data_IF_664154128346
#
_entry.id   IF_664154128346
#
_cell.length_a   1.000
_cell.length_b   1.000
_cell.length_c   1.000
_cell.angle_alpha   90.00
_cell.angle_beta   90.00
_cell.angle_gamma   90.00
#
_symmetry.space_group_name_H-M   'P 1'
#
loop_
_entity.id
_entity.type
_entity.pdbx_description
1 polymer ?
#
# COMPACT_ATOMS: atom_id res chain seq x y z
N UNK A 1 -59.02 -1.92 -53.90
CA UNK A 1 -59.47 -3.23 -52.76
C UNK A 1 -57.68 -2.53 -51.73
N UNK A 2 -57.95 -1.72 -51.30
CA UNK A 2 -56.39 -1.11 -50.34
C UNK A 2 -56.29 -2.26 -49.19
N UNK A 3 -55.28 -3.12 -48.91
CA UNK A 3 -55.29 -3.70 -47.68
C UNK A 3 -53.75 -2.77 -46.87
N UNK A 4 -53.74 -2.55 -45.64
CA UNK A 4 -53.25 -1.70 -44.75
C UNK A 4 -52.46 -2.75 -44.13
N UNK A 5 -51.31 -2.51 -44.27
CA UNK A 5 -50.14 -3.40 -42.98
C UNK A 5 -49.86 -2.65 -42.07
N UNK A 6 -50.31 -2.91 -41.23
CA UNK A 6 -49.72 -2.14 -39.49
C UNK A 6 -48.32 -2.55 -39.56
N UNK A 7 -47.31 -1.49 -39.08
CA UNK A 7 -46.11 -1.94 -38.61
C UNK A 7 -46.33 -1.49 -37.46
N UNK A 8 -45.95 -2.62 -36.34
CA UNK A 8 -45.89 -2.98 -34.98
C UNK A 8 -44.75 -2.82 -34.83
N UNK A 9 -44.37 -1.65 -34.25
CA UNK A 9 -42.62 -0.85 -33.56
C UNK A 9 -42.42 -1.23 -31.70
N UNK A 10 -41.62 -2.61 -32.14
CA UNK A 10 -41.28 -3.57 -30.58
C UNK A 10 -40.64 -2.85 -30.15
N UNK A 11 -40.63 -1.49 -29.03
CA UNK A 11 -39.63 -0.99 -28.15
C UNK A 11 -38.95 -1.62 -27.69
N UNK A 12 -38.27 -2.37 -27.15
CA UNK A 12 -37.11 -3.42 -26.47
C UNK A 12 -37.02 -1.78 -25.31
N UNK A 13 -37.63 -1.70 -24.22
CA UNK A 13 -36.87 -1.47 -23.02
C UNK A 13 -35.56 -2.09 -22.24
N UNK A 14 -34.74 -1.44 -22.75
CA UNK A 14 -33.54 -1.95 -21.88
C UNK A 14 -33.64 -1.32 -20.26
N UNK A 15 -34.16 -2.43 -19.70
CA UNK A 15 -33.89 -2.27 -18.27
C UNK A 15 -32.59 -2.31 -17.70
N UNK A 16 -32.12 -1.13 -17.26
CA UNK A 16 -31.10 -1.05 -16.67
C UNK A 16 -30.70 -1.55 -15.46
N UNK A 17 -30.82 -2.58 -14.59
CA UNK A 17 -30.85 -2.94 -13.43
C UNK A 17 -29.87 -2.25 -12.51
N UNK A 18 -30.11 -1.09 -12.20
CA UNK A 18 -28.94 -0.36 -11.24
C UNK A 18 -29.70 -1.15 -10.04
N UNK A 19 -28.52 -1.90 -9.25
CA UNK A 19 -29.22 -2.81 -7.85
C UNK A 19 -28.55 -1.14 -6.98
N UNK A 20 -30.04 -0.38 -6.52
CA UNK A 20 -29.68 0.25 -5.61
C UNK A 20 -29.44 -0.46 -4.37
N UNK A 21 -28.30 -0.20 -3.67
CA UNK A 21 -28.08 -0.56 -2.60
C UNK A 21 -29.27 -0.19 -1.29
N UNK A 22 -29.76 -1.15 -0.70
CA UNK A 22 -30.78 -0.79 0.54
C UNK A 22 -29.85 -0.10 1.38
N UNK A 23 -29.88 0.97 1.58
CA UNK A 23 -29.07 1.60 3.16
C UNK A 23 -30.21 1.59 4.05
N UNK A 24 -30.46 0.66 5.01
CA UNK A 24 -31.04 0.70 6.39
C UNK A 24 -30.46 1.92 7.16
N UNK A 25 -31.01 2.72 7.34
CA UNK A 25 -30.77 3.78 8.50
C UNK A 25 -31.36 3.40 9.62
N UNK A 26 -30.22 2.76 10.38
CA UNK A 26 -30.72 2.08 12.22
C UNK A 26 -29.57 3.15 12.92
N UNK A 27 -30.08 3.74 13.65
CA UNK A 27 -28.80 4.21 14.86
C UNK A 27 -28.03 5.23 13.99
N UNK A 28 -28.15 6.47 13.27
CA UNK A 28 -27.67 7.19 12.56
C UNK A 28 -26.12 6.42 11.56
N UNK A 29 -25.89 5.81 11.39
CA UNK A 29 -24.77 5.30 10.72
C UNK A 29 -25.92 4.37 9.39
N UNK A 30 -25.03 5.17 8.58
CA UNK A 30 -25.41 4.59 7.09
C UNK A 30 -24.81 3.40 6.86
N UNK A 31 -25.63 2.17 6.48
CA UNK A 31 -25.24 1.07 6.67
C UNK A 31 -25.04 0.16 5.13
N UNK A 32 -24.39 -0.56 4.59
CA UNK A 32 -24.55 -0.89 3.25
C UNK A 32 -23.61 -2.07 2.62
N UNK A 33 -23.69 -2.26 1.45
CA UNK A 33 -22.99 -3.58 0.95
C UNK A 33 -21.96 -3.17 -0.53
N UNK A 34 -21.27 -3.87 -0.32
CA UNK A 34 -20.75 -3.83 -1.85
C UNK A 34 -20.47 -5.28 -2.18
N UNK A 35 -19.04 -5.55 -3.19
CA UNK A 35 -18.35 -6.60 -3.60
C UNK A 35 -17.38 -6.22 -4.32
N UNK A 36 -16.12 -7.08 -3.59
CA UNK A 36 -14.72 -6.47 -4.44
C UNK A 36 -14.14 -8.09 -3.86
N UNK A 37 -13.62 -8.44 -5.20
CA UNK A 37 -12.94 -9.50 -5.61
C UNK A 37 -12.86 -10.96 -5.23
N UNK A 38 -11.83 -11.17 -4.07
CA UNK A 38 -11.83 -12.42 -3.31
C UNK A 38 -12.80 -12.58 -2.18
N UNK A 39 -13.29 -11.30 -1.73
CA UNK A 39 -13.93 -11.01 -0.38
C UNK A 39 -14.99 -10.98 -0.74
N UNK A 40 -15.49 -11.21 -1.99
CA UNK A 40 -17.36 -11.19 -2.08
C UNK A 40 -18.05 -9.77 -1.54
N UNK A 41 -18.94 -10.51 -0.76
CA UNK A 41 -20.13 -9.32 -0.45
C UNK A 41 -19.42 -8.68 0.97
N UNK A 42 -19.06 -7.42 1.20
CA UNK A 42 -18.05 -6.52 1.99
C UNK A 42 -19.60 -5.93 2.78
N UNK A 43 -19.10 -5.28 4.27
CA UNK A 43 -20.47 -5.21 4.62
C UNK A 43 -20.04 -3.46 5.19
N UNK A 44 -20.83 -2.41 4.82
CA UNK A 44 -19.51 -0.92 5.28
C UNK A 44 -20.14 -0.03 6.19
N UNK A 45 -20.28 0.01 7.19
CA UNK A 45 -20.50 1.14 8.48
C UNK A 45 -20.04 2.24 8.36
N UNK A 46 -20.82 3.20 8.18
CA UNK A 46 -19.90 5.04 8.12
C UNK A 46 -20.80 5.79 8.94
N UNK A 47 -20.43 6.66 9.88
CA UNK A 47 -21.03 7.70 10.47
C UNK A 47 -21.51 9.59 9.77
N UNK A 48 -20.37 9.17 8.86
CA UNK A 48 -20.51 10.53 7.84
C UNK A 48 -20.07 10.03 6.27
N UNK A 49 -20.18 10.99 5.51
CA UNK A 49 -19.58 11.01 4.21
C UNK A 49 -18.31 11.34 4.24
N UNK A 50 -17.81 11.89 5.13
CA UNK A 50 -16.38 12.07 4.96
C UNK A 50 -15.62 11.55 6.50
N UNK A 51 -15.77 10.02 6.25
CA UNK A 51 -14.98 9.28 7.20
C UNK A 51 -13.49 9.44 7.35
N UNK A 52 -12.76 9.52 8.33
CA UNK A 52 -11.43 9.95 8.66
C UNK A 52 -10.26 8.48 8.47
N UNK A 53 -11.04 7.58 8.85
CA UNK A 53 -10.40 6.60 9.17
C UNK A 53 -10.90 5.42 8.11
N UNK A 54 -9.92 4.27 7.94
CA UNK A 54 -10.56 2.93 7.28
C UNK A 54 -10.40 2.18 8.45
N UNK A 55 -11.48 0.81 8.46
CA UNK A 55 -10.64 -0.25 9.12
C UNK A 55 -11.71 -1.28 8.20
N UNK A 56 -10.83 -2.46 8.32
CA UNK A 56 -11.34 -3.29 7.28
C UNK A 56 -11.33 -4.47 8.94
N UNK A 57 -12.53 -4.96 9.05
CA UNK A 57 -12.63 -5.85 10.07
C UNK A 57 -12.85 -7.14 9.63
N UNK A 58 -11.83 -7.95 10.21
CA UNK A 58 -12.15 -9.61 9.78
C UNK A 58 -13.27 -10.67 11.03
N UNK A 59 -14.28 -11.42 10.65
CA UNK A 59 -15.10 -11.78 11.47
C UNK A 59 -14.05 -13.27 11.81
N UNK A 60 -14.91 -13.70 13.11
CA UNK A 60 -14.24 -15.13 12.91
C UNK A 60 -14.58 -16.38 12.14
N UNK A 61 -14.62 -18.01 12.46
CA UNK A 61 -15.47 -19.09 11.97
C UNK A 61 -16.84 -18.82 11.78
N UNK A 62 -17.90 -17.99 12.83
CA UNK A 62 -19.01 -17.79 12.42
C UNK A 62 -19.81 -17.13 10.86
N UNK A 63 -18.58 -16.75 10.61
CA UNK A 63 -18.83 -15.49 9.54
C UNK A 63 -19.11 -14.08 9.56
N UNK A 64 -19.99 -13.00 8.93
CA UNK A 64 -19.88 -12.11 9.47
C UNK A 64 -21.47 -11.71 9.94
N UNK A 65 -21.66 -11.86 11.06
CA UNK A 65 -22.92 -11.75 11.99
C UNK A 65 -22.93 -11.59 13.54
N UNK A 66 -23.60 -11.04 14.15
CA UNK A 66 -24.09 -11.14 15.28
C UNK A 66 -23.09 -9.81 16.17
N UNK A 67 -22.14 -11.03 16.89
CA UNK A 67 -21.29 -9.88 18.00
C UNK A 67 -20.06 -9.00 17.05
N UNK A 68 -19.79 -9.36 15.93
CA UNK A 68 -18.54 -8.67 14.88
C UNK A 68 -19.61 -7.40 14.46
N UNK A 69 -20.79 -7.26 13.91
CA UNK A 69 -21.53 -6.57 13.67
C UNK A 69 -21.23 -5.39 14.28
N UNK A 70 -21.90 -5.80 15.69
CA UNK A 70 -21.65 -4.48 16.78
C UNK A 70 -20.43 -4.14 17.22
N UNK A 71 -19.20 -4.83 17.10
CA UNK A 71 -18.21 -4.58 17.51
C UNK A 71 -17.73 -3.32 16.01
N UNK A 72 -17.86 -3.68 14.64
CA UNK A 72 -17.55 -3.34 13.73
C UNK A 72 -18.36 -1.63 13.91
N UNK A 73 -20.27 -1.91 14.21
CA UNK A 73 -21.12 -0.46 14.81
C UNK A 73 -20.06 0.31 15.55
N UNK A 74 -19.50 -0.30 16.32
CA UNK A 74 -18.94 0.63 17.96
C UNK A 74 -17.59 1.19 17.66
N UNK A 75 -17.11 1.02 16.11
CA UNK A 75 -15.87 1.14 15.47
C UNK A 75 -16.34 2.83 14.86
N UNK A 76 -17.24 2.54 13.68
CA UNK A 76 -18.17 2.96 12.93
C UNK A 76 -18.63 4.31 13.72
N UNK A 77 -19.01 4.21 14.65
CA UNK A 77 -19.21 5.27 15.87
C UNK A 77 -18.08 6.72 16.11
N UNK A 78 -17.03 6.31 16.30
CA UNK A 78 -15.54 6.81 16.36
C UNK A 78 -15.13 7.41 14.97
N UNK A 79 -16.04 7.88 13.73
CA UNK A 79 -15.41 8.56 12.45
C UNK A 79 -14.48 7.43 11.90
N UNK A 80 -14.70 6.14 11.75
CA UNK A 80 -14.04 5.50 10.75
C UNK A 80 -15.15 4.63 9.66
N UNK A 81 -14.78 4.75 8.53
CA UNK A 81 -15.42 3.37 7.89
C UNK A 81 -15.17 2.26 8.13
N UNK A 82 -16.03 1.63 8.75
CA UNK A 82 -15.78 -0.18 8.80
C UNK A 82 -15.76 -0.90 7.80
N UNK A 83 -15.45 -1.64 7.34
CA UNK A 83 -15.14 -2.59 6.11
C UNK A 83 -15.76 -4.18 6.90
N UNK A 84 -16.34 -4.27 6.60
CA UNK A 84 -16.75 -6.02 7.59
C UNK A 84 -16.88 -7.14 6.26
N UNK A 85 -15.65 -8.15 6.95
CA UNK A 85 -15.24 -8.82 5.86
C UNK A 85 -15.67 -10.65 6.58
N UNK A 86 -16.19 -11.17 5.74
CA UNK A 86 -16.67 -12.70 5.86
C UNK A 86 -15.27 -13.47 5.89
N UNK A 87 -14.07 -14.33 7.11
CA UNK A 87 -13.11 -14.67 6.84
C UNK A 87 -13.51 -15.87 6.04
N UNK A 88 -14.68 -16.60 6.35
CA UNK A 88 -14.97 -18.11 5.63
C UNK A 88 -15.17 -18.09 4.26
N UNK A 89 -15.86 -16.71 3.55
CA UNK A 89 -15.55 -16.81 2.48
C UNK A 89 -14.17 -16.08 1.85
N UNK A 90 -13.81 -15.46 2.58
CA UNK A 90 -11.96 -15.02 2.09
C UNK A 90 -11.13 -16.24 2.14
N UNK A 91 -11.29 -17.26 3.19
CA UNK A 91 -10.69 -18.34 3.05
C UNK A 91 -10.91 -19.22 2.12
N UNK A 92 -12.34 -19.28 2.06
CA UNK A 92 -12.65 -20.17 1.10
C UNK A 92 -12.26 -19.81 -0.54
N UNK A 93 -11.64 -18.84 -0.88
CA UNK A 93 -11.04 -18.41 -1.89
C UNK A 93 -9.82 -18.25 -2.26
N UNK A 94 -9.11 -18.29 -1.22
CA UNK A 94 -7.76 -18.29 -1.10
C UNK A 94 -7.21 -19.97 -1.33
N UNK A 95 -8.29 -20.87 -0.64
CA UNK A 95 -7.93 -21.94 -1.02
C UNK A 95 -7.88 -22.52 -2.21
N UNK A 96 -8.97 -22.11 -2.78
CA UNK A 96 -9.15 -21.92 -4.53
C UNK A 96 -8.64 -21.39 -5.49
N UNK A 97 -7.32 -20.41 -5.28
CA UNK A 97 -6.42 -20.40 -5.92
C UNK A 97 -5.40 -20.79 -5.90
N UNK A 98 -5.04 -20.82 -7.52
CA UNK A 98 -3.37 -21.88 -7.89
C UNK A 98 -2.04 -21.49 -7.37
N UNK A 99 -2.11 -20.35 -6.76
CA UNK A 99 -0.93 -20.03 -5.95
C UNK A 99 -0.42 -20.86 -4.61
N UNK A 100 1.02 -21.03 -4.91
CA UNK A 100 1.15 -21.94 -4.08
C UNK A 100 1.19 -21.63 -2.35
N UNK A 101 1.14 -20.27 -2.31
CA UNK A 101 1.23 -19.33 -1.36
C UNK A 101 0.03 -18.28 -1.27
N UNK A 102 -0.89 -18.06 -0.36
CA UNK A 102 -1.48 -16.72 -0.21
C UNK A 102 -0.82 -15.34 0.28
N UNK A 103 -1.20 -14.12 -0.34
CA UNK A 103 -0.52 -12.65 -0.08
C UNK A 103 -1.45 -11.91 0.41
N UNK A 104 -2.13 -12.10 1.90
CA UNK A 104 -3.11 -11.29 2.00
C UNK A 104 -2.83 -9.79 2.52
N UNK A 105 -1.49 -9.63 2.63
CA UNK A 105 -1.51 -7.52 3.14
C UNK A 105 -1.48 -6.96 1.60
N UNK A 106 -1.90 -7.69 0.15
CA UNK A 106 -1.91 -6.80 -0.99
C UNK A 106 -3.63 -6.88 -1.09
N UNK A 107 -3.78 -8.19 -0.61
CA UNK A 107 -5.90 -8.42 -0.97
C UNK A 107 -6.54 -7.56 -0.07
N UNK A 108 -6.15 -7.02 0.87
CA UNK A 108 -6.63 -6.21 2.11
C UNK A 108 -6.24 -4.66 1.68
N UNK A 109 -4.81 -4.31 1.35
CA UNK A 109 -4.79 -2.86 0.45
C UNK A 109 -5.31 -2.28 -0.31
N UNK A 110 -5.78 -3.44 -1.46
CA UNK A 110 -6.49 -3.37 -2.55
C UNK A 110 -8.07 -2.75 -2.29
N UNK A 111 -8.18 -3.71 -1.41
CA UNK A 111 -9.77 -3.59 -0.80
C UNK A 111 -9.85 -1.74 -0.43
N UNK A 112 -8.63 -1.51 0.41
CA UNK A 112 -8.62 -0.24 1.01
C UNK A 112 -8.69 0.91 0.19
N UNK A 113 -7.89 1.12 -0.85
CA UNK A 113 -7.71 1.65 -2.14
C UNK A 113 -8.80 1.96 -3.01
N UNK A 114 -10.37 0.53 -3.34
CA UNK A 114 -10.91 0.41 -3.68
C UNK A 114 -11.93 1.38 -3.31
N UNK A 115 -12.12 1.55 -2.05
CA UNK A 115 -13.14 1.94 -1.32
C UNK A 115 -13.01 3.36 -0.82
N UNK A 116 -11.56 3.68 -0.62
CA UNK A 116 -11.48 5.11 -0.76
C UNK A 116 -11.34 6.10 -1.68
N UNK A 117 -11.03 5.54 -2.70
CA UNK A 117 -11.64 6.18 -4.20
C UNK A 117 -13.20 6.19 -4.71
N UNK A 118 -13.60 4.81 -4.20
CA UNK A 118 -14.88 4.95 -4.61
C UNK A 118 -16.24 5.89 -3.30
N UNK A 119 -15.44 6.02 -2.57
CA UNK A 119 -16.04 7.05 -1.17
C UNK A 119 -15.21 8.70 -1.15
N UNK A 120 -14.21 8.77 -2.24
CA UNK A 120 -13.96 9.97 -2.45
C UNK A 120 -13.03 10.50 -1.62
N UNK A 121 -12.38 10.04 -1.05
CA UNK A 121 -11.04 10.61 0.27
C UNK A 121 -10.17 11.41 -0.73
N UNK A 122 -9.83 12.23 -0.01
CA UNK A 122 -8.80 13.67 -0.43
C UNK A 122 -7.64 13.01 -0.91
N UNK A 123 -6.94 11.95 0.52
CA UNK A 123 -5.83 11.49 -0.09
C UNK A 123 -6.16 10.23 0.96
N UNK A 124 -4.75 9.12 0.35
CA UNK A 124 -5.26 7.91 1.09
C UNK A 124 -4.23 8.14 2.11
N UNK A 125 -5.60 6.95 3.13
CA UNK A 125 -5.23 6.60 4.60
C UNK A 125 -5.04 5.31 4.48
N UNK A 126 -4.18 5.04 5.60
CA UNK A 126 -3.93 3.79 5.77
C UNK A 126 -4.88 3.22 6.55
N UNK A 127 -5.06 2.15 5.98
CA UNK A 127 -6.17 1.17 6.88
C UNK A 127 -5.99 0.68 8.22
N UNK A 128 -6.67 0.86 8.77
CA UNK A 128 -6.45 -0.25 10.52
C UNK A 128 -7.13 -1.48 10.05
N UNK A 129 -6.12 -2.48 10.34
CA UNK A 129 -7.04 -4.01 10.11
C UNK A 129 -7.02 -4.58 11.84
N UNK A 130 -8.67 -5.02 11.79
CA UNK A 130 -8.70 -5.64 13.10
C UNK A 130 -9.27 -7.13 12.88
N UNK A 131 -9.29 -7.93 13.58
CA UNK A 131 -10.18 -9.28 13.73
C UNK A 131 -10.64 -9.86 15.00
N UNK A 132 -11.61 -10.51 15.08
CA UNK A 132 -12.17 -11.27 15.80
C UNK A 132 -11.56 -13.28 15.60
N UNK A 133 -11.24 -14.06 16.67
CA UNK A 133 -10.77 -15.19 16.63
C UNK A 133 -10.03 -15.47 15.40
N UNK A 134 -10.34 -16.28 14.27
CA UNK A 134 -9.41 -16.85 13.37
C UNK A 134 -9.26 -15.32 12.35
N UNK A 135 -9.78 -14.43 12.17
CA UNK A 135 -10.04 -12.92 11.71
C UNK A 135 -8.50 -12.31 12.69
N UNK A 136 -9.02 -12.77 14.06
CA UNK A 136 -7.63 -12.11 14.78
C UNK A 136 -6.03 -12.35 14.70
N UNK A 137 -5.81 -13.97 13.86
CA UNK A 137 -4.74 -14.79 13.78
C UNK A 137 -4.49 -14.29 12.16
N UNK A 138 -5.83 -14.13 11.42
CA UNK A 138 -5.40 -13.08 10.22
C UNK A 138 -4.85 -11.68 10.09
N UNK A 139 -5.09 -10.77 11.04
CA UNK A 139 -4.31 -10.09 11.35
C UNK A 139 -2.63 -9.87 11.64
N UNK A 140 -2.29 -10.73 12.27
CA UNK A 140 -1.31 -11.23 12.55
C UNK A 140 -0.46 -11.50 11.36
N UNK A 141 -1.18 -12.42 10.35
CA UNK A 141 -0.61 -13.01 9.39
C UNK A 141 -0.14 -11.80 8.51
N UNK A 142 -1.63 -10.91 8.33
CA UNK A 142 -1.57 -9.97 7.22
C UNK A 142 -0.14 -8.55 7.55
N UNK A 143 -0.24 -8.29 9.02
CA UNK A 143 0.72 -7.40 9.59
C UNK A 143 2.24 -7.68 9.25
N UNK A 144 2.54 -9.55 9.71
CA UNK A 144 3.65 -10.03 9.48
C UNK A 144 4.76 -9.84 8.29
N UNK A 145 3.39 -10.10 7.29
CA UNK A 145 3.43 -10.13 5.37
C UNK A 145 3.87 -8.66 5.23
N UNK A 146 3.19 -7.67 5.58
CA UNK A 146 2.85 -6.31 5.39
C UNK A 146 4.59 -5.79 4.74
N UNK A 147 4.65 -4.97 3.77
CA UNK A 147 5.56 -4.29 3.73
C UNK A 147 5.36 -2.93 4.73
N UNK A 148 6.06 -1.65 5.17
CA UNK A 148 6.05 -0.46 5.85
C UNK A 148 4.97 0.57 5.08
N UNK A 149 4.43 1.10 6.30
CA UNK A 149 3.42 1.72 5.15
C UNK A 149 1.93 1.65 4.48
N UNK A 150 2.12 -0.34 4.39
CA UNK A 150 0.59 -0.54 4.30
C UNK A 150 -0.92 -0.47 5.18
N UNK A 151 -0.51 -0.50 7.16
CA UNK A 151 -1.55 -0.42 7.50
C UNK A 151 -1.27 0.74 8.48
N UNK A 152 -1.75 0.97 9.27
CA UNK A 152 -1.65 1.98 10.18
C UNK A 152 -1.16 1.45 11.61
N UNK A 153 -2.40 -0.03 11.58
CA UNK A 153 -1.68 -0.97 13.47
C UNK A 153 -2.97 -1.70 12.58
N UNK A 154 -2.74 -2.88 13.56
CA UNK A 154 -3.34 -4.07 13.65
C UNK A 154 -4.62 -3.66 15.17
N UNK A 155 -5.47 -4.70 15.37
CA UNK A 155 -6.16 -4.92 16.22
C UNK A 155 -6.67 -6.60 16.31
N UNK A 156 -6.38 -7.26 17.50
CA UNK A 156 -6.73 -8.53 17.56
C UNK A 156 -7.77 -8.92 18.69
N UNK A 157 -8.81 -9.25 18.43
CA UNK A 157 -9.79 -9.85 19.91
C UNK A 157 -9.94 -11.33 19.57
N UNK A 158 -9.40 -11.86 20.75
CA UNK A 158 -8.99 -13.57 21.19
C UNK A 158 -8.11 -14.02 20.43
N UNK A 159 -6.86 -13.76 20.07
CA UNK A 159 -5.98 -14.13 19.34
C UNK A 159 -5.28 -15.51 19.76
N UNK A 160 -5.67 -16.53 18.93
CA UNK A 160 -4.83 -17.99 18.70
C UNK A 160 -3.55 -17.77 17.39
N UNK A 161 -2.08 -18.37 17.49
CA UNK A 161 -1.08 -18.18 16.65
C UNK A 161 -1.92 -19.13 14.78
N UNK A 162 -2.89 -20.27 15.50
CA UNK A 162 -3.14 -20.81 14.34
C UNK A 162 -4.62 -20.54 13.56
N UNK A 163 -4.78 -20.69 12.00
CA UNK A 163 -5.51 -20.81 11.02
C UNK A 163 -5.51 -21.99 10.42
N UNK A 164 -6.71 -22.46 10.00
CA UNK A 164 -6.95 -23.44 8.73
C UNK A 164 -7.54 -22.88 7.43
N UNK A 165 -6.28 -22.83 6.48
CA UNK A 165 -6.39 -23.21 5.37
C UNK A 165 -5.56 -23.75 4.75
N UNK A 166 -5.56 -24.23 3.47
CA UNK A 166 -5.19 -25.14 2.68
C UNK A 166 -3.69 -24.58 2.22
N UNK A 167 -3.13 -23.89 2.21
CA UNK A 167 -1.48 -23.59 1.92
C UNK A 167 -1.17 -22.23 3.29
N UNK A 168 -0.36 -22.11 2.97
CA UNK A 168 0.61 -20.89 4.17
C UNK A 168 0.34 -19.86 3.27
N UNK A 169 0.28 -18.62 4.40
CA UNK A 169 0.62 -17.26 3.31
C UNK A 169 2.06 -17.06 3.40
N UNK A 170 2.70 -16.31 2.14
CA UNK A 170 4.07 -16.24 1.41
C UNK A 170 4.52 -15.25 2.60
N UNK A 171 6.03 -15.19 2.53
CA UNK A 171 6.78 -14.67 3.64
C UNK A 171 6.46 -13.30 3.52
N UNK A 172 6.48 -12.43 2.98
CA UNK A 172 5.88 -11.20 2.49
C UNK A 172 7.55 -10.82 2.30
N UNK A 173 7.96 -9.66 3.71
CA UNK A 173 9.08 -8.94 3.80
C UNK A 173 9.66 -10.14 4.16
N UNK A 174 9.75 -11.17 3.99
CA UNK A 174 10.85 -12.45 4.55
C UNK A 174 10.45 -12.68 6.19
N UNK A 175 10.13 -12.11 6.83
CA UNK A 175 9.50 -12.76 8.33
C UNK A 175 8.78 -13.45 8.96
N UNK A 176 7.42 -13.25 8.03
CA UNK A 176 6.66 -14.45 8.39
C UNK A 176 6.50 -15.53 8.00
N UNK A 177 6.75 -16.87 9.11
CA UNK A 177 6.56 -18.26 9.14
C UNK A 177 5.59 -18.72 9.22
N UNK A 178 5.59 -20.12 9.33
CA UNK A 178 4.48 -20.88 9.80
C UNK A 178 5.03 -22.65 10.01
N UNK A 179 4.35 -23.44 10.90
CA UNK A 179 4.53 -24.74 10.66
C UNK A 179 3.52 -25.31 10.49
N UNK A 180 3.27 -26.71 9.59
CA UNK A 180 1.71 -27.16 9.49
C UNK A 180 1.45 -28.02 10.82
N UNK A 181 0.42 -27.75 11.22
CA UNK A 181 0.06 -29.13 12.44
C UNK A 181 -1.40 -29.38 11.96
N UNK A 182 -1.68 -30.85 11.69
CA UNK A 182 -2.73 -32.02 11.06
C UNK A 182 -4.11 -31.30 11.60
N UNK A 183 -4.29 -30.73 12.71
CA UNK A 183 -5.48 -30.53 13.80
C UNK A 183 -5.80 -28.73 13.28
N UNK A 184 -5.05 -28.12 13.50
CA UNK A 184 -4.95 -26.70 13.58
C UNK A 184 -4.59 -25.97 12.32
N UNK A 185 -4.34 -26.30 11.49
CA UNK A 185 -3.85 -26.60 9.89
C UNK A 185 -2.19 -25.10 9.92
N UNK A 186 -2.04 -24.23 9.69
CA UNK A 186 -0.90 -23.40 9.95
C UNK A 186 -0.65 -22.35 10.99
N UNK A 187 0.12 -23.38 11.76
CA UNK A 187 0.50 -22.57 13.26
C UNK A 187 1.47 -21.40 12.98
N UNK A 188 1.04 -20.38 13.26
CA UNK A 188 2.24 -18.76 13.16
C UNK A 188 2.87 -18.89 13.85
N UNK A 189 4.53 -18.76 13.93
CA UNK A 189 5.42 -18.90 14.48
C UNK A 189 5.90 -16.73 14.38
N UNK A 190 6.34 -16.20 15.41
CA UNK A 190 6.98 -15.06 16.01
C UNK A 190 7.79 -14.55 15.18
N UNK A 191 7.81 -13.20 15.04
CA UNK A 191 8.52 -12.58 14.04
C UNK A 191 9.35 -11.66 15.03
N UNK A 192 10.30 -10.96 14.73
CA UNK A 192 11.43 -10.08 16.09
C UNK A 192 10.39 -9.12 16.03
N UNK A 193 9.84 -8.32 15.14
CA UNK A 193 9.41 -7.00 14.71
C UNK A 193 7.86 -6.95 13.99
N UNK A 194 6.89 -6.29 14.28
CA UNK A 194 6.02 -5.71 13.26
C UNK A 194 6.14 -4.48 12.82
N UNK A 195 5.86 -4.11 11.67
CA UNK A 195 6.78 -2.74 10.90
C UNK A 195 5.21 -1.55 11.43
N UNK A 196 4.23 -1.89 11.61
CA UNK A 196 3.04 -1.40 12.04
C UNK A 196 2.95 -2.08 13.79
N UNK A 197 2.34 -0.86 14.55
CA UNK A 197 1.87 -1.36 16.05
C UNK A 197 0.80 -2.55 15.71
N UNK A 198 0.46 -3.34 16.70
CA UNK A 198 -0.69 -4.60 16.84
C UNK A 198 -0.70 -4.52 18.28
N UNK A 199 -1.96 -4.62 18.60
CA UNK A 199 -2.33 -4.56 20.09
C UNK A 199 -3.88 -5.83 19.99
N UNK A 200 -3.32 -6.45 21.04
CA UNK A 200 -4.30 -7.52 21.25
C UNK A 200 -4.91 -7.81 22.73
N UNK A 201 -6.15 -7.93 22.48
CA UNK A 201 -7.46 -7.69 22.91
C UNK A 201 -7.81 -9.15 23.90
N UNK A 202 -7.26 -9.94 24.80
CA UNK A 202 -7.35 -11.37 25.33
C UNK A 202 -7.97 -11.34 26.58
N UNK A 203 -8.61 -12.16 27.00
CA UNK A 203 -9.34 -12.10 27.39
C UNK A 203 -8.97 -13.36 28.74
N UNK A 204 -8.93 -13.28 30.17
CA UNK A 204 -8.37 -14.06 30.95
C UNK A 204 -9.36 -15.09 31.40
N UNK A 205 -10.47 -15.47 31.07
CA UNK A 205 -10.97 -16.39 30.67
C UNK A 205 -11.36 -17.22 29.85
N UNK A 206 -10.61 -16.83 28.30
CA UNK A 206 -10.57 -17.28 27.23
C UNK A 206 -10.33 -19.00 27.17
N UNK A 207 -10.97 -19.96 26.93
CA UNK A 207 -10.82 -21.44 27.46
C UNK A 207 -10.62 -22.01 25.87
N UNK A 208 -10.42 -21.21 24.36
CA UNK A 208 -10.64 -21.43 23.42
C UNK A 208 -8.55 -21.07 22.67
N UNK A 209 -8.68 -19.90 23.06
CA UNK A 209 -6.97 -19.52 22.84
C UNK A 209 -6.34 -18.79 24.48
N UNK A 210 -5.53 -19.54 24.96
CA UNK A 210 -4.72 -19.32 26.12
C UNK A 210 -4.26 -18.29 26.31
N UNK A 211 -4.58 -17.68 27.33
CA UNK A 211 -4.14 -16.13 27.52
C UNK A 211 -2.61 -16.13 28.29
N UNK A 212 -2.05 -17.17 28.44
CA UNK A 212 -0.92 -17.41 28.81
C UNK A 212 0.24 -17.85 28.03
N UNK A 213 -0.42 -18.30 26.64
CA UNK A 213 0.32 -18.63 25.13
C UNK A 213 0.22 -17.47 24.73
N UNK A 214 -0.45 -16.88 24.39
CA UNK A 214 -0.67 -15.48 23.86
C UNK A 214 0.15 -14.39 24.47
N UNK A 215 0.07 -14.48 25.63
CA UNK A 215 1.16 -13.55 26.25
C UNK A 215 2.52 -13.84 25.97
N UNK A 216 3.29 -15.51 26.09
CA UNK A 216 4.46 -15.78 25.86
C UNK A 216 4.80 -15.56 24.38
N UNK A 217 3.82 -15.30 23.18
CA UNK A 217 3.61 -15.39 21.84
C UNK A 217 4.37 -13.71 22.01
N UNK A 218 3.45 -12.91 22.29
CA UNK A 218 3.54 -11.14 22.07
C UNK A 218 4.94 -10.98 22.75
N UNK A 219 5.20 -11.14 23.91
CA UNK A 219 6.77 -10.98 24.62
C UNK A 219 7.55 -11.28 23.56
N UNK A 220 7.84 -11.73 22.37
CA UNK A 220 8.85 -11.76 21.58
C UNK A 220 8.56 -11.00 19.97
N UNK A 221 7.76 -10.06 20.12
CA UNK A 221 7.54 -9.40 19.05
C UNK A 221 7.58 -7.27 19.46
N UNK A 222 8.53 -7.18 18.46
CA UNK A 222 8.30 -5.47 18.83
C UNK A 222 7.13 -4.91 18.26
N UNK A 223 6.74 -3.56 18.72
CA UNK A 223 5.32 -3.19 18.81
C UNK A 223 4.26 -3.87 18.61
N UNK A 224 4.08 -5.03 19.29
CA UNK A 224 2.77 -6.06 19.95
C UNK A 224 2.53 -5.27 21.31
N UNK A 225 1.80 -5.51 21.63
CA UNK A 225 0.95 -4.67 22.77
C UNK A 225 -0.23 -5.41 23.21
N UNK A 226 -0.45 -6.21 25.11
CA UNK A 226 -1.74 -7.09 25.43
C UNK A 226 -2.05 -6.54 26.08
N UNK A 227 -3.23 -6.49 25.94
CA UNK A 227 -4.49 -5.99 26.86
C UNK A 227 -5.15 -7.26 27.43
N UNK A 228 -5.04 -7.17 28.05
CA UNK A 228 -5.73 -8.86 29.17
C UNK A 228 -6.88 -8.24 29.99
N UNK A 229 -7.82 -8.52 29.50
CA UNK A 229 -9.41 -8.95 29.55
C UNK A 229 -9.95 -9.05 30.90
N UNK A 230 -9.91 -8.59 32.22
CA UNK A 230 -10.60 -9.62 33.45
C UNK A 230 -12.34 -9.58 32.65
N UNK A 231 -12.61 -11.01 32.98
CA UNK A 231 -13.85 -11.83 33.03
C UNK A 231 -14.48 -11.14 31.71
N UNK A 232 -13.27 -11.92 31.07
CA UNK A 232 -13.70 -11.85 29.25
C UNK A 232 -13.51 -13.39 28.87
N UNK A 233 -14.36 -14.03 28.16
CA UNK A 233 -14.05 -15.23 27.91
C UNK A 233 -14.45 -15.01 26.36
N UNK A 234 -14.01 -16.00 25.42
CA UNK A 234 -13.31 -15.93 23.79
C UNK A 234 -14.76 -15.34 22.89
N UNK A 235 -15.89 -15.40 23.72
CA UNK A 235 -17.39 -14.80 23.10
C UNK A 235 -17.20 -13.47 23.44
N UNK A 236 -16.59 -12.44 23.82
CA UNK A 236 -16.47 -11.36 24.15
C UNK A 236 -18.14 -11.12 24.64
N UNK A 237 -18.81 -11.58 25.06
CA UNK A 237 -20.36 -11.59 25.52
C UNK A 237 -20.63 -10.54 26.13
N UNK A 238 -19.90 -9.89 27.17
CA UNK A 238 -20.10 -9.05 27.87
C UNK A 238 -19.57 -7.37 27.68
N UNK A 239 -20.39 -6.60 27.09
CA UNK A 239 -19.20 -5.63 26.19
C UNK A 239 -18.72 -4.60 27.03
N UNK A 240 -19.10 -4.28 28.35
CA UNK A 240 -18.58 -3.25 29.34
C UNK A 240 -17.35 -3.61 30.00
N UNK A 241 -16.76 -5.16 29.65
CA UNK A 241 -15.67 -5.43 30.29
C UNK A 241 -14.68 -5.20 29.01
N UNK A 242 -15.01 -4.96 28.16
CA UNK A 242 -13.65 -4.96 26.88
C UNK A 242 -14.25 -4.14 26.03
N UNK A 243 -14.79 -3.45 25.83
CA UNK A 243 -15.54 -2.36 24.69
C UNK A 243 -14.58 -1.27 25.17
N UNK A 244 -14.33 -0.53 26.37
CA UNK A 244 -13.70 0.23 26.78
C UNK A 244 -12.02 -0.02 26.17
N UNK A 245 -11.56 -0.40 26.71
CA UNK A 245 -10.22 -0.91 25.81
C UNK A 245 -10.06 -1.01 24.50
N UNK A 246 -10.95 -1.52 23.65
CA UNK A 246 -11.17 -1.47 22.26
C UNK A 246 -11.14 -0.51 22.12
N UNK A 247 -12.03 0.33 22.16
CA UNK A 247 -11.64 1.52 21.77
C UNK A 247 -10.95 2.75 21.98
N UNK A 248 -9.95 2.43 23.30
CA UNK A 248 -8.44 2.76 23.35
C UNK A 248 -7.69 2.19 22.60
N UNK A 249 -7.57 0.93 22.27
CA UNK A 249 -6.62 0.47 20.93
C UNK A 249 -6.75 0.75 19.56
N UNK A 250 -7.74 1.29 19.51
CA UNK A 250 -8.26 1.48 18.25
C UNK A 250 -7.62 3.19 18.16
N UNK A 251 -7.81 4.23 19.36
CA UNK A 251 -7.79 5.50 19.31
C UNK A 251 -6.28 5.87 19.19
N UNK A 252 -5.57 4.64 20.04
CA UNK A 252 -4.25 4.91 20.68
C UNK A 252 -3.71 4.76 18.75
N UNK A 253 -3.70 3.28 17.86
CA UNK A 253 -3.57 3.37 16.62
C UNK A 253 -3.97 4.53 15.83
N UNK A 254 -4.42 5.19 15.82
CA UNK A 254 -5.16 6.46 15.20
C UNK A 254 -4.14 7.57 15.66
N UNK A 255 -3.94 7.47 17.13
CA UNK A 255 -2.98 9.12 17.57
C UNK A 255 -1.38 8.56 17.29
N UNK A 256 -1.08 6.88 17.00
CA UNK A 256 0.21 6.65 16.39
C UNK A 256 0.34 7.27 14.97
N UNK A 257 -0.57 6.89 13.97
CA UNK A 257 -0.37 7.36 12.45
C UNK A 257 -0.80 8.69 12.31
N UNK A 258 -1.34 9.62 12.96
CA UNK A 258 -1.50 11.12 12.99
C UNK A 258 0.27 11.68 13.70
N UNK A 259 0.94 11.46 14.41
CA UNK A 259 2.11 11.11 14.98
C UNK A 259 3.35 10.80 13.78
N UNK A 260 2.80 9.96 13.01
CA UNK A 260 4.09 9.11 12.15
C UNK A 260 4.00 10.36 10.78
N UNK A 261 2.89 11.26 10.86
CA UNK A 261 2.84 11.71 10.03
C UNK A 261 4.04 13.05 9.46
N UNK A 262 4.49 12.56 7.98
CA UNK A 262 5.94 13.15 7.68
C UNK A 262 6.18 14.42 8.32
N UNK A 263 7.81 14.84 8.63
CA UNK A 263 8.00 15.60 9.21
C UNK A 263 8.09 17.23 7.82
N UNK A 264 7.08 18.01 8.63
CA UNK A 264 7.08 19.42 7.72
C UNK A 264 7.63 19.43 6.90
N UNK A 265 7.35 19.02 5.95
CA UNK A 265 7.92 19.36 4.45
C UNK A 265 8.33 21.53 4.12
N UNK A 266 9.10 21.51 3.47
CA UNK A 266 9.81 22.89 3.60
C UNK A 266 8.23 23.48 3.11
N UNK A 267 8.61 25.08 3.36
CA UNK A 267 7.54 26.16 3.22
C UNK A 267 8.29 26.24 1.24
N UNK A 268 7.12 26.12 0.72
CA UNK A 268 6.88 25.78 -1.03
C UNK A 268 6.65 24.31 -1.49
N UNK A 269 6.47 23.59 -0.44
CA UNK A 269 6.53 21.90 -0.79
C UNK A 269 5.38 21.13 -0.15
N UNK A 270 4.74 21.95 1.27
CA UNK A 270 4.29 21.37 2.47
C UNK A 270 3.10 20.70 1.92
N UNK A 271 2.47 21.02 0.51
CA UNK A 271 1.35 20.24 -0.24
C UNK A 271 1.56 18.81 -0.92
N UNK A 272 2.89 18.84 -0.74
CA UNK A 272 3.73 17.62 -1.62
C UNK A 272 3.88 16.51 -0.93
N UNK A 273 3.33 14.90 -0.93
CA UNK A 273 3.50 14.24 -0.02
C UNK A 273 5.17 13.65 -0.18
N UNK A 274 6.06 14.30 0.63
CA UNK A 274 7.50 14.22 0.53
C UNK A 274 8.05 13.50 1.81
N UNK A 275 8.90 12.99 1.80
CA UNK A 275 9.84 12.39 2.68
C UNK A 275 11.32 12.69 2.94
N UNK A 276 11.87 13.17 3.94
CA UNK A 276 13.31 14.14 3.55
C UNK A 276 13.38 12.87 4.59
N UNK A 277 15.14 12.65 4.12
CA UNK A 277 15.95 12.20 4.71
C UNK A 277 17.86 12.89 4.44
N UNK A 278 18.15 13.98 5.31
CA UNK A 278 18.99 14.80 4.96
C UNK A 278 20.69 13.90 5.29
N UNK A 279 21.45 14.24 4.89
CA UNK A 279 22.79 13.17 4.89
C UNK A 279 22.87 13.53 6.19
N UNK A 280 24.13 12.47 6.93
CA UNK A 280 24.59 12.98 8.12
C UNK A 280 25.45 13.82 8.51
N UNK A 281 26.06 14.20 7.33
CA UNK A 281 27.27 15.06 7.05
C UNK A 281 27.09 16.23 5.94
N UNK A 282 28.02 17.26 5.74
CA UNK A 282 27.88 18.34 4.74
C UNK A 282 27.66 17.49 3.25
N UNK A 283 26.64 17.35 2.40
CA UNK A 283 26.58 17.09 1.12
C UNK A 283 25.96 18.53 0.43
N UNK A 284 26.10 18.50 -0.58
CA UNK A 284 25.46 19.59 -1.65
C UNK A 284 24.76 18.99 -2.75
N UNK A 285 24.77 17.64 -3.20
CA UNK A 285 24.41 16.67 -3.87
C UNK A 285 22.39 16.28 -3.04
N UNK A 286 21.35 16.06 -4.04
CA UNK A 286 20.90 15.40 -3.45
C UNK A 286 19.94 15.02 -4.49
N UNK A 287 19.81 13.26 -3.70
CA UNK A 287 18.63 12.31 -4.49
C UNK A 287 17.02 12.50 -4.56
N UNK A 288 16.81 12.83 -5.47
CA UNK A 288 14.93 12.82 -5.42
C UNK A 288 14.73 11.29 -5.94
N UNK A 289 13.91 10.62 -5.26
CA UNK A 289 13.37 9.34 -5.64
C UNK A 289 12.22 9.50 -5.53
N UNK A 290 11.31 9.09 -6.32
CA UNK A 290 10.12 8.72 -7.17
C UNK A 290 9.24 7.46 -6.91
N UNK A 291 8.69 7.11 -5.62
CA UNK A 291 8.71 6.21 -5.33
C UNK A 291 7.32 5.32 -6.30
N UNK A 292 7.07 3.96 -6.73
CA UNK A 292 6.18 3.16 -7.26
C UNK A 292 4.84 3.26 -6.95
N UNK A 293 3.48 2.77 -7.61
CA UNK A 293 2.39 3.18 -7.46
C UNK A 293 1.90 2.71 -6.08
N UNK A 294 2.57 1.88 -4.95
CA UNK A 294 2.07 1.44 -3.87
C UNK A 294 2.97 2.17 -2.75
N UNK A 295 3.54 3.23 -3.42
CA UNK A 295 3.70 4.48 -2.36
C UNK A 295 5.13 4.59 -1.98
N UNK A 296 5.59 5.10 -0.69
CA UNK A 296 6.85 4.75 -0.04
C UNK A 296 6.91 3.57 0.71
N UNK A 297 7.14 2.54 0.12
CA UNK A 297 6.92 1.43 0.69
C UNK A 297 8.80 0.92 0.87
N UNK A 298 9.01 -0.68 1.34
CA UNK A 298 10.29 -0.85 1.91
C UNK A 298 11.48 -0.99 0.82
N UNK A 299 11.25 -1.29 -0.48
CA UNK A 299 12.16 -0.76 -1.61
C UNK A 299 12.62 0.89 -1.15
N UNK A 300 12.10 1.27 -1.57
CA UNK A 300 12.12 3.08 -1.53
C UNK A 300 12.69 3.43 -0.45
N UNK A 301 12.24 2.71 0.85
CA UNK A 301 12.87 3.57 1.82
C UNK A 301 14.27 2.61 1.94
N UNK A 302 14.66 1.89 1.91
CA UNK A 302 16.03 0.63 1.95
C UNK A 302 17.15 1.46 0.80
N UNK A 303 16.06 1.36 -0.66
CA UNK A 303 17.36 1.85 -1.66
C UNK A 303 17.52 4.26 -0.68
N UNK A 304 16.66 4.51 -0.03
CA UNK A 304 16.96 5.60 0.37
C UNK A 304 17.84 6.06 1.17
N UNK A 305 17.75 4.95 2.18
CA UNK A 305 18.76 4.78 3.19
C UNK A 305 20.01 4.51 3.16
N UNK A 306 20.46 3.50 1.67
CA UNK A 306 21.52 3.36 1.44
C UNK A 306 22.32 4.35 0.41
N UNK A 307 21.60 5.25 0.04
CA UNK A 307 21.93 6.78 -0.42
C UNK A 307 22.28 7.81 0.46
N UNK A 308 21.82 7.46 1.90
CA UNK A 308 22.04 8.95 2.96
C UNK A 308 23.17 7.94 3.81
N UNK A 309 23.34 6.64 3.76
CA UNK A 309 24.59 6.36 4.31
C UNK A 309 26.01 6.66 3.65
N UNK A 310 25.93 6.57 2.57
CA UNK A 310 26.46 7.25 1.73
C UNK A 310 26.89 9.35 1.53
N UNK A 311 26.36 9.25 2.43
CA UNK A 311 26.44 11.01 2.33
C UNK A 311 25.64 11.87 1.83
N UNK A 312 24.60 10.93 0.66
CA UNK A 312 23.33 12.00 -0.12
C UNK A 312 22.48 12.31 0.84
N UNK A 313 22.03 13.59 0.55
CA UNK A 313 20.47 13.76 1.07
C UNK A 313 19.44 13.36 0.19
N UNK A 314 18.53 12.60 1.08
CA UNK A 314 17.23 11.90 -0.13
C UNK A 314 16.02 12.76 0.31
N UNK A 315 15.19 12.71 -0.95
CA UNK A 315 13.46 13.65 -0.68
C UNK A 315 12.76 12.54 -1.78
N UNK A 316 12.08 11.80 -0.90
CA UNK A 316 11.37 10.65 -1.59
C UNK A 316 10.26 11.36 -2.24
N UNK A 317 9.42 11.21 -2.98
CA UNK A 317 7.89 11.97 -3.05
C UNK A 317 6.94 10.37 -3.70
N UNK A 318 5.66 10.53 -2.75
CA UNK A 318 5.44 8.95 -2.53
C UNK A 318 4.40 9.03 -3.57
N UNK A 319 4.27 8.19 -4.90
CA UNK A 319 3.22 8.21 -5.64
C UNK A 319 2.38 7.68 -5.36
N UNK A 320 1.88 7.09 -4.36
CA UNK A 320 0.47 6.76 -4.08
C UNK A 320 -0.41 7.73 -3.22
N UNK A 321 0.00 8.66 -2.69
CA UNK A 321 -0.12 10.07 -2.02
C UNK A 321 -0.39 10.90 -3.54
N UNK A 322 0.69 10.96 -4.16
CA UNK A 322 1.09 11.98 -5.01
C UNK A 322 -0.17 11.77 -6.26
N UNK A 323 -0.47 11.03 -6.70
CA UNK A 323 -0.86 10.70 -8.16
C UNK A 323 -2.47 10.19 -7.53
N UNK A 324 -2.70 10.15 -6.22
CA UNK A 324 -3.83 9.94 -5.40
C UNK A 324 -5.35 10.53 -6.30
N UNK A 325 -4.86 11.79 -6.56
CA UNK A 325 -5.35 12.94 -7.78
C UNK A 325 -4.75 12.60 -9.19
N UNK A 326 -5.40 13.07 -9.89
CA UNK A 326 -5.32 13.48 -11.20
C UNK A 326 -4.24 14.33 -11.14
N UNK A 327 -2.81 13.94 -12.10
CA UNK A 327 -2.09 14.92 -12.41
C UNK A 327 -1.90 15.23 -14.03
N UNK A 328 -1.17 16.06 -14.01
CA UNK A 328 -0.57 16.38 -16.11
C UNK A 328 0.88 16.42 -15.64
N UNK A 329 1.63 16.00 -16.78
CA UNK A 329 2.72 15.90 -17.15
C UNK A 329 3.22 17.16 -16.93
N UNK A 330 2.69 18.50 -17.39
CA UNK A 330 3.20 20.08 -16.98
C UNK A 330 3.13 20.10 -15.65
N UNK A 331 2.23 19.47 -14.43
CA UNK A 331 1.96 20.04 -13.12
C UNK A 331 2.86 19.19 -12.44
N UNK A 332 3.22 17.80 -12.90
CA UNK A 332 4.77 17.04 -12.24
C UNK A 332 6.17 17.50 -12.51
N UNK A 333 5.55 18.29 -13.45
CA UNK A 333 7.26 18.92 -14.39
C UNK A 333 7.57 20.40 -13.03
N UNK A 334 6.36 21.07 -12.73
CA UNK A 334 6.49 21.83 -11.76
C UNK A 334 6.66 21.55 -11.01
N UNK A 335 5.91 20.74 -10.12
CA UNK A 335 6.30 20.03 -8.29
C UNK A 335 7.74 19.56 -8.74
N UNK A 336 8.35 18.93 -9.29
CA UNK A 336 9.68 18.53 -9.55
C UNK A 336 10.19 19.91 -9.33
N UNK A 337 10.44 20.87 -9.99
CA UNK A 337 11.26 22.53 -10.04
C UNK A 337 10.58 22.68 -9.06
N UNK A 338 9.63 22.63 -8.17
CA UNK A 338 9.56 23.33 -6.55
C UNK A 338 10.25 22.63 -5.67
N UNK A 339 10.60 21.46 -6.01
CA UNK A 339 11.12 20.90 -5.18
C UNK A 339 12.51 20.94 -5.08
N UNK A 340 13.10 20.95 -6.22
CA UNK A 340 14.46 21.34 -6.32
C UNK A 340 14.90 22.62 -5.94
N UNK A 341 13.90 23.42 -6.25
CA UNK A 341 14.14 24.87 -6.35
C UNK A 341 14.12 25.28 -4.59
N UNK A 342 13.09 24.41 -3.83
CA UNK A 342 13.12 24.27 -2.44
C UNK A 342 14.62 23.96 -1.54
N UNK A 343 14.61 22.68 -1.95
CA UNK A 343 16.32 22.48 -1.11
C UNK A 343 17.45 22.58 -1.73
N UNK A 344 17.50 23.33 -2.90
CA UNK A 344 18.78 24.34 -3.07
C UNK A 344 18.52 25.36 -1.81
N UNK A 345 17.50 26.27 -1.70
CA UNK A 345 17.59 26.89 -0.76
C UNK A 345 17.76 26.59 0.56
N UNK A 346 16.91 25.29 1.02
CA UNK A 346 17.24 25.05 2.43
C UNK A 346 18.18 24.02 2.52
N UNK A 347 18.78 23.04 1.65
CA UNK A 347 20.09 22.21 2.13
C UNK A 347 21.07 23.12 1.42
N UNK A 348 21.01 24.00 0.54
CA UNK A 348 21.92 24.11 -0.26
C UNK A 348 22.57 23.23 -1.43
N UNK A 349 21.56 22.55 -1.88
CA UNK A 349 21.90 21.77 -3.02
C UNK A 349 21.99 22.37 -4.13
N UNK A 350 23.02 21.57 -4.82
CA UNK A 350 23.56 22.03 -5.98
C UNK A 350 23.74 20.97 -7.58
N UNK A 351 23.64 19.83 -6.70
CA UNK A 351 23.43 19.10 -7.53
C UNK A 351 22.35 17.60 -7.35
N UNK A 352 21.60 17.15 -8.53
CA UNK A 352 20.72 15.87 -8.15
C UNK A 352 21.24 15.19 -8.96
N UNK A 353 20.65 13.79 -8.37
CA UNK A 353 20.52 12.41 -8.54
C UNK A 353 18.59 12.41 -8.59
N UNK A 354 18.40 11.63 -10.10
CA UNK A 354 17.07 11.63 -10.22
C UNK A 354 17.22 9.81 -10.33
N UNK A 355 15.55 9.84 -9.09
CA UNK A 355 15.77 8.18 -9.44
C UNK A 355 14.04 7.71 -9.21
N UNK A 356 13.80 6.52 -9.87
CA UNK A 356 12.28 6.17 -9.69
C UNK A 356 12.37 5.02 -9.58
N UNK A 357 10.88 4.57 -9.15
CA UNK A 357 11.04 3.08 -9.36
C UNK A 357 9.37 2.81 -9.50
N UNK A 358 9.22 1.65 -10.84
CA UNK A 358 7.85 1.07 -11.36
C UNK A 358 7.29 2.96 -11.99
N UNK A 359 5.74 3.17 -11.22
CA UNK A 359 4.96 4.08 -11.66
C UNK A 359 6.35 5.04 -12.08
N UNK A 360 6.69 5.39 -10.71
CA UNK A 360 8.20 6.88 -10.39
C UNK A 360 9.12 7.13 -11.36
N UNK A 361 9.31 5.81 -12.18
CA UNK A 361 10.40 5.49 -13.35
C UNK A 361 9.77 6.31 -14.53
N UNK A 362 8.22 5.51 -14.17
CA UNK A 362 7.45 5.98 -15.70
C UNK A 362 7.51 7.35 -16.00
N UNK A 363 7.03 8.20 -14.64
CA UNK A 363 6.82 9.64 -14.39
C UNK A 363 7.64 10.53 -14.90
N UNK A 364 9.23 10.13 -14.74
CA UNK A 364 10.41 10.92 -14.45
C UNK A 364 10.66 11.47 -15.77
N UNK A 365 10.74 10.56 -16.81
CA UNK A 365 11.12 11.67 -17.83
C UNK A 365 10.18 12.65 -18.47
N UNK A 366 8.67 12.67 -18.46
CA UNK A 366 8.12 13.60 -18.06
C UNK A 366 8.15 15.02 -17.24
N UNK A 367 8.55 15.25 -16.18
CA UNK A 367 9.02 15.57 -15.26
C UNK A 367 10.21 16.07 -15.60
N UNK A 368 11.53 15.48 -15.71
CA UNK A 368 12.29 16.08 -16.11
C UNK A 368 12.33 16.91 -17.54
N UNK A 369 11.32 16.48 -18.68
CA UNK A 369 11.41 17.07 -19.80
C UNK A 369 10.44 18.71 -20.04
N UNK A 370 9.79 18.88 -18.96
CA UNK A 370 9.31 19.84 -18.68
C UNK A 370 9.50 20.89 -17.46
N UNK A 371 10.99 20.11 -17.43
CA UNK A 371 11.62 21.56 -16.44
C UNK A 371 12.35 22.41 -17.09
N UNK A 372 12.44 23.63 -16.32
CA UNK A 372 13.58 24.62 -17.48
C UNK A 372 14.96 24.14 -17.22
N UNK A 373 15.75 24.37 -18.17
CA UNK A 373 17.05 24.06 -18.93
C UNK A 373 18.16 24.92 -17.73
N UNK A 374 17.82 25.48 -16.85
CA UNK A 374 18.54 26.18 -15.65
C UNK A 374 18.64 24.93 -14.81
N UNK A 375 17.56 24.24 -14.76
CA UNK A 375 17.59 22.90 -13.27
C UNK A 375 17.75 21.63 -14.05
N UNK A 376 17.56 21.81 -15.31
CA UNK A 376 17.67 20.57 -15.84
C UNK A 376 19.42 19.86 -16.23
N UNK A 377 20.27 21.14 -16.22
CA UNK A 377 21.91 21.21 -16.30
C UNK A 377 22.18 20.58 -14.68
N UNK A 378 21.63 20.74 -13.61
CA UNK A 378 22.21 20.73 -12.99
C UNK A 378 21.90 19.11 -12.02
N UNK A 379 20.83 18.27 -13.07
CA UNK A 379 20.69 17.11 -12.67
C UNK A 379 22.21 15.85 -13.52
N UNK A 380 22.60 15.30 -12.05
CA UNK A 380 23.79 14.61 -12.82
C UNK A 380 23.63 13.49 -13.03
N UNK A 381 22.39 12.66 -12.89
CA UNK A 381 22.25 11.05 -13.39
C UNK A 381 20.78 11.07 -13.45
N UNK A 382 20.10 10.17 -13.95
CA UNK A 382 18.89 10.09 -14.21
C UNK A 382 18.55 8.03 -13.57
N UNK A 383 18.33 7.97 -12.76
CA UNK A 383 17.69 6.12 -12.73
C UNK A 383 16.58 5.42 -12.47
N UNK A 384 16.05 4.81 -13.95
CA UNK A 384 15.01 4.30 -13.98
C UNK A 384 14.84 2.89 -13.48
N UNK A 385 14.13 2.54 -12.74
CA UNK A 385 14.15 1.07 -11.83
C UNK A 385 12.55 0.74 -12.45
N UNK A 386 12.90 -0.74 -13.13
CA UNK A 386 11.49 -1.45 -13.43
C UNK A 386 10.69 -0.60 -14.24
N UNK A 387 11.43 -0.01 -15.57
CA UNK A 387 10.39 1.02 -16.56
C UNK A 387 9.19 0.10 -17.44
N UNK A 388 8.08 0.90 -17.36
CA UNK A 388 7.45 0.33 -18.59
C UNK A 388 6.83 1.01 -19.55
N UNK A 389 6.68 0.66 -20.82
CA UNK A 389 6.14 1.57 -21.92
C UNK A 389 4.83 2.35 -22.13
N UNK A 390 4.43 2.07 -21.20
CA UNK A 390 3.19 3.20 -20.94
C UNK A 390 2.63 3.49 -19.46
N UNK A 391 2.34 4.98 -19.08
CA UNK A 391 2.30 5.85 -17.79
C UNK A 391 0.87 6.53 -17.65
N UNK A 392 0.10 6.28 -16.38
CA UNK A 392 -1.06 7.12 -16.01
C UNK A 392 -0.66 7.94 -15.06
N UNK A 393 -0.95 9.42 -14.97
CA UNK A 393 -0.58 10.65 -14.19
C UNK A 393 -1.50 10.35 -13.01
N UNK A 394 -2.27 9.33 -12.54
CA UNK A 394 -3.48 8.84 -11.62
C UNK A 394 -3.63 7.36 -11.17
N UNK A 395 -3.78 7.19 -9.86
CA UNK A 395 -3.82 5.97 -9.43
C UNK A 395 -4.89 5.70 -9.58
N UNK A 396 -5.14 4.40 -10.70
CA UNK A 396 -6.24 3.48 -10.49
C UNK A 396 -6.41 2.25 -9.88
N UNK A 397 -7.16 1.86 -9.23
CA UNK A 397 -7.17 0.60 -8.89
C UNK A 397 -7.58 -0.50 -9.03
N UNK A 398 -8.17 0.11 -10.99
CA UNK A 398 -8.68 -1.44 -12.27
C UNK A 398 -6.86 -2.14 -12.06
N UNK A 399 -5.93 -1.47 -12.58
CA UNK A 399 -4.60 -1.58 -12.94
C UNK A 399 -4.01 -3.07 -12.34
N UNK A 400 -4.97 -3.57 -11.21
CA UNK A 400 -4.68 -4.58 -10.17
C UNK A 400 -5.73 -5.85 -10.49
N UNK A 401 -6.88 -5.28 -11.02
CA UNK A 401 -8.31 -6.01 -11.06
C UNK A 401 -8.35 -6.51 -12.97
N UNK A 402 -7.79 -5.96 -13.56
CA UNK A 402 -7.97 -5.40 -15.09
C UNK A 402 -6.62 -5.11 -16.08
N UNK A 403 -6.34 -5.95 -16.62
CA UNK A 403 -5.58 -6.01 -17.77
C UNK A 403 -5.49 -5.15 -19.14
N UNK A 404 -6.57 -4.01 -19.14
CA UNK A 404 -7.13 -3.66 -20.38
C UNK A 404 -7.34 -1.72 -19.56
N UNK A 405 -6.46 -1.42 -19.44
CA UNK A 405 -6.26 -0.11 -18.94
C UNK A 405 -4.81 0.26 -19.26
N UNK A 406 -4.43 0.56 -20.30
CA UNK A 406 -3.19 0.85 -21.41
C UNK A 406 -3.34 2.50 -20.93
N UNK A 407 -2.12 2.45 -20.01
CA UNK A 407 -1.55 4.02 -19.56
C UNK A 407 -1.60 5.54 -20.81
N UNK A 408 -2.16 6.14 -20.57
CA UNK A 408 -2.15 7.32 -21.48
C UNK A 408 -1.45 7.83 -22.08
N UNK A 409 0.01 7.89 -21.29
CA UNK A 409 0.99 8.41 -21.67
C UNK A 409 2.41 6.93 -22.24
N UNK A 410 3.05 7.50 -23.37
CA UNK A 410 3.89 6.11 -24.19
C UNK A 410 5.45 6.98 -23.50
N UNK A 411 6.12 6.54 -22.54
CA UNK A 411 7.39 6.61 -22.50
C UNK A 411 8.31 6.55 -22.44
N UNK A 412 8.23 6.00 -23.53
CA UNK A 412 9.67 5.08 -24.58
C UNK A 412 10.14 6.88 -25.74
N UNK A 413 9.41 7.44 -26.20
CA UNK A 413 9.27 8.70 -26.88
C UNK A 413 10.04 10.05 -25.67
N UNK A 414 9.80 9.59 -24.55
CA UNK A 414 9.88 10.75 -23.66
C UNK A 414 11.25 10.60 -22.96
N UNK A 415 12.04 9.24 -22.88
CA UNK A 415 13.06 8.74 -22.01
C UNK A 415 13.87 9.62 -23.55
N UNK A 416 13.88 9.53 -24.49
CA UNK A 416 14.18 9.53 -25.90
C UNK A 416 14.58 11.58 -26.12
N UNK A 417 13.61 12.38 -25.28
CA UNK A 417 13.67 13.84 -25.32
C UNK A 417 15.04 14.32 -24.01
N UNK A 418 15.70 13.26 -23.21
CA UNK A 418 16.36 12.88 -22.56
C UNK A 418 17.72 12.94 -22.83
N UNK A 419 18.03 12.80 -24.36
CA UNK A 419 19.44 12.54 -25.02
C UNK A 419 20.35 13.98 -24.40
N UNK A 420 21.56 13.31 -23.98
CA UNK A 420 22.73 14.21 -23.43
C UNK A 420 22.56 14.16 -22.16
N UNK A 421 21.94 13.24 -21.29
CA UNK A 421 21.80 13.26 -19.84
C UNK A 421 22.29 11.75 -19.26
N UNK A 422 23.07 11.95 -18.40
CA UNK A 422 23.12 10.26 -17.80
C UNK A 422 22.03 9.43 -17.25
N UNK A 423 21.90 8.90 -18.14
CA UNK A 423 20.56 7.74 -17.80
C UNK A 423 21.23 6.22 -17.83
N UNK A 424 20.46 5.48 -16.92
CA UNK A 424 20.31 4.36 -16.36
C UNK A 424 19.07 3.76 -16.04
N UNK A 425 19.16 2.49 -17.41
CA UNK A 425 17.51 1.54 -16.88
C UNK A 425 17.84 0.55 -16.40
N UNK A 426 17.02 0.01 -14.91
CA UNK A 426 17.34 -0.86 -14.73
C UNK A 426 16.28 -2.21 -14.70
N UNK A 427 16.24 -3.14 -14.76
CA UNK A 427 15.29 -4.18 -14.68
C UNK A 427 15.86 -5.36 -14.60
N UNK A 428 15.11 -6.26 -14.18
CA UNK A 428 15.06 -7.89 -13.68
C UNK A 428 14.93 -9.32 -14.50
N UNK A 429 16.23 -9.39 -14.06
CA UNK A 429 16.14 -10.94 -15.89
C UNK A 429 14.94 -11.64 -15.37
N UNK A 430 13.70 -11.81 -14.92
CA UNK A 430 12.76 -12.24 -14.98
C UNK A 430 11.52 -10.91 -15.72
N UNK A 431 11.79 -10.04 -15.99
CA UNK A 431 10.88 -9.06 -16.74
C UNK A 431 10.75 -8.91 -18.01
N UNK A 432 10.57 -9.92 -18.87
CA UNK A 432 10.65 -10.33 -20.19
C UNK A 432 10.19 -8.86 -21.24
N UNK A 433 9.19 -8.03 -20.29
CA UNK A 433 8.49 -6.94 -21.18
C UNK A 433 9.07 -5.77 -21.06
N UNK A 434 10.40 -5.26 -20.10
CA UNK A 434 11.16 -4.08 -19.54
C UNK A 434 10.77 -3.56 -20.78
N UNK A 435 10.50 -2.25 -20.74
CA UNK A 435 10.80 -1.03 -21.49
C UNK A 435 12.51 -0.34 -21.41
N UNK A 436 13.13 -0.55 -20.49
CA UNK A 436 14.52 -1.13 -20.59
C UNK A 436 15.11 -1.82 -21.84
N UNK A 437 14.56 -2.58 -22.33
CA UNK A 437 14.86 -3.17 -23.61
C UNK A 437 14.80 -2.86 -25.05
N UNK A 438 13.92 -1.73 -24.76
CA UNK A 438 13.60 -1.42 -26.02
C UNK A 438 14.13 0.01 -26.49
N UNK A 439 15.10 0.76 -25.22
CA UNK A 439 16.01 1.84 -25.47
C UNK A 439 16.90 1.30 -25.78
N UNK A 440 17.96 2.26 -26.48
CA UNK A 440 19.22 2.36 -27.72
C UNK A 440 20.26 2.94 -26.73
N UNK A 441 21.54 1.80 -26.75
CA UNK A 441 22.84 1.80 -26.44
C UNK A 441 23.43 2.84 -27.87
N UNK A 442 24.45 3.87 -27.32
CA UNK A 442 24.92 4.14 -26.09
C UNK A 442 24.65 5.01 -24.79
N UNK A 443 23.59 5.39 -25.85
CA UNK A 443 22.54 6.64 -25.06
C UNK A 443 21.93 6.43 -23.67
N UNK A 444 21.33 4.95 -23.64
CA UNK A 444 21.13 4.47 -21.81
C UNK A 444 22.24 3.33 -21.65
N UNK A 445 22.52 3.17 -19.92
CA UNK A 445 22.92 2.57 -19.46
C UNK A 445 22.09 1.28 -19.24
N UNK A 446 21.82 0.54 -19.70
CA UNK A 446 21.00 -1.18 -19.39
C UNK A 446 21.57 -1.97 -18.69
N UNK A 447 21.52 -1.97 -17.57
CA UNK A 447 21.92 -3.23 -16.58
C UNK A 447 20.49 -3.98 -15.92
N UNK A 448 20.77 -5.11 -16.40
CA UNK A 448 19.76 -6.44 -16.20
C UNK A 448 20.12 -6.84 -14.57
N UNK A 449 19.39 -7.22 -13.59
CA UNK A 449 19.83 -7.38 -12.22
C UNK A 449 18.54 -9.19 -12.03
N UNK A 450 19.45 -9.84 -10.94
CA UNK A 450 19.11 -11.51 -11.05
C UNK A 450 17.04 -10.64 -10.24
N UNK A 451 16.25 -11.21 -10.31
CA UNK A 451 15.16 -11.46 -10.19
C UNK A 451 13.97 -10.95 -10.89
N UNK A 452 12.47 -10.81 -10.90
CA UNK A 452 11.70 -9.96 -11.18
C UNK A 452 11.81 -8.21 -10.45
N UNK A 453 10.48 -7.88 -10.64
CA UNK A 453 10.23 -6.50 -10.58
C UNK A 453 10.44 -5.67 -9.19
N UNK A 454 10.96 -6.92 -8.00
CA UNK A 454 11.70 -6.65 -6.84
C UNK A 454 13.42 -6.89 -7.13
N UNK A 455 14.19 -6.94 -8.08
CA UNK A 455 15.45 -6.90 -7.95
C UNK A 455 16.15 -7.96 -6.82
N UNK A 456 15.75 -9.11 -6.73
CA UNK A 456 15.67 -10.04 -5.68
C UNK A 456 16.04 -9.98 -4.50
N UNK A 457 15.31 -8.41 -3.67
CA UNK A 457 15.77 -7.83 -2.34
C UNK A 457 16.89 -7.46 -2.91
N UNK A 458 17.94 -7.09 -3.57
CA UNK A 458 19.24 -6.78 -3.71
C UNK A 458 19.34 -4.85 -3.84
N UNK A 459 18.65 -4.30 -2.52
CA UNK A 459 18.60 -2.74 -2.90
C UNK A 459 19.91 -2.39 -2.33
N UNK A 460 20.87 -2.67 -2.15
CA UNK A 460 22.22 -2.02 -1.21
C UNK A 460 23.23 -2.29 -3.06
N UNK A 461 22.75 -2.71 -3.95
CA UNK A 461 22.96 -3.04 -5.35
C UNK A 461 22.61 -1.86 -6.03
N UNK A 462 21.11 -1.69 -5.73
CA UNK A 462 20.86 -0.69 -6.48
C UNK A 462 20.74 0.72 -6.10
N UNK A 463 21.32 0.75 -5.02
CA UNK A 463 21.38 1.81 -4.42
C UNK A 463 23.28 2.05 -5.06
N UNK A 464 24.26 1.70 -5.07
CA UNK A 464 25.71 1.72 -5.59
C UNK A 464 25.33 1.78 -6.82
N UNK A 465 24.44 0.99 -7.88
CA UNK A 465 24.33 1.86 -9.37
C UNK A 465 23.96 3.03 -9.69
N UNK A 466 22.84 3.66 -8.75
CA UNK A 466 22.13 4.73 -8.79
C UNK A 466 23.48 5.79 -8.07
N UNK A 467 24.33 5.42 -7.78
CA UNK A 467 25.67 6.08 -7.18
C UNK A 467 26.63 6.08 -8.37
N UNK A 468 26.98 5.48 -9.57
CA UNK A 468 27.78 4.73 -9.78
C UNK A 468 27.99 5.65 -11.06
N UNK A 469 28.05 7.10 -11.03
CA UNK A 469 27.76 7.97 -12.13
C UNK A 469 28.66 8.33 -12.45
N UNK A 470 29.96 8.40 -11.99
CA UNK A 470 31.48 9.00 -11.76
C UNK A 470 31.96 8.19 -12.71
N UNK A 471 31.74 7.06 -13.15
CA UNK A 471 32.60 5.77 -13.62
C UNK A 471 32.41 5.67 -15.07
N UNK A 472 31.53 6.26 -15.63
CA UNK A 472 30.78 6.50 -16.72
C UNK A 472 31.88 7.30 -17.99
N UNK A 473 32.29 8.21 -17.26
CA UNK A 473 32.66 9.13 -18.36
C UNK A 473 34.41 8.40 -18.88
N UNK A 474 34.71 7.55 -18.13
CA UNK A 474 36.03 6.76 -18.24
C UNK A 474 36.17 5.81 -18.92
N UNK A 475 35.24 5.42 -19.55
CA UNK A 475 34.96 4.89 -20.55
C UNK A 475 35.06 4.75 -21.99
N UNK A 476 34.78 5.61 -22.58
CA UNK A 476 34.34 6.12 -24.09
C UNK A 476 35.88 5.75 -24.69
N UNK A 477 36.13 5.07 -25.33
CA UNK A 477 37.59 5.09 -26.22
C UNK A 477 37.87 6.05 -26.79
#
# INVERSE_FOLDING_TARGET
MMRNYFLLFLAVIFLSNQACADVKKTSGLNEETDSFGIFGTIHIYRKTDTPKQVVLFISGDGGWNLGVVDMARSLAELDGMVVGIDITHYIKQLNASQEQCSYGAADFEALSQYLQKKYHYDHYVQPIIVGYSSGATMVYAVLAQAPVNTFAGGISLGFCPDLETAKPFCKGNGSLSSVVDKKLGFVYQTVDSLVSPWVVLQGDQDQVCSTPDTKIFLSKIENAELSELPKVGHGFSVPRNWMPEFKEAYAHIVEKNTVAVLPESKEGTKDLPLVELPAPGKSDTLAIFVSGDGGWASLDKKIAEALNKNNISVVGLNSLQYFWDKKTPETSATDLARIMETYQQSWGTKHFIIAGYSQGADVIPFMISGLPESLRKQIQSVSLLGLESEVDFEFHVSNWVSSDDSGHYQVIPEVKKLQGMNITCIYGDEEKNSACNKLERPETHIIEMKGGHHFGGNYQRLAEIILDFENKEATQP
#
